data_IF_722585815393
#
_entry.id   IF_722585815393
#
_cell.length_a   1.000
_cell.length_b   1.000
_cell.length_c   1.000
_cell.angle_alpha   90.00
_cell.angle_beta   90.00
_cell.angle_gamma   90.00
#
_symmetry.space_group_name_H-M   'P 1'
#
loop_
_entity.id
_entity.type
_entity.pdbx_description
1 polymer ?
#
# COMPACT_ATOMS: atom_id res chain seq x y z
N UNK A 1 3.15 23.69 -65.46
CA UNK A 1 4.32 23.08 -64.93
C UNK A 1 3.74 21.52 -66.20
N UNK A 2 4.92 21.37 -66.58
CA UNK A 2 5.06 20.04 -67.56
C UNK A 2 4.73 18.54 -66.74
N UNK A 3 4.27 18.09 -67.22
CA UNK A 3 4.39 16.51 -66.52
C UNK A 3 5.53 15.38 -66.38
N UNK A 4 6.45 16.42 -66.82
CA UNK A 4 7.74 15.37 -66.56
C UNK A 4 8.55 16.09 -65.38
N UNK A 5 8.23 17.58 -64.80
CA UNK A 5 8.30 18.38 -63.48
C UNK A 5 8.02 17.88 -62.13
N UNK A 6 6.68 17.25 -62.34
CA UNK A 6 5.90 16.33 -61.36
C UNK A 6 6.45 14.82 -61.16
N UNK A 7 6.83 14.17 -62.17
CA UNK A 7 7.69 12.88 -61.68
C UNK A 7 8.80 13.56 -61.02
N UNK A 8 9.66 13.91 -61.27
CA UNK A 8 10.96 14.48 -60.59
C UNK A 8 10.89 14.83 -59.01
N UNK A 9 9.77 15.77 -58.75
CA UNK A 9 8.93 16.10 -57.32
C UNK A 9 8.72 15.32 -56.93
N UNK A 10 8.30 14.39 -57.21
CA UNK A 10 7.88 12.72 -56.52
C UNK A 10 8.83 11.82 -56.11
N UNK A 11 9.80 11.62 -57.13
CA UNK A 11 10.70 10.86 -56.65
C UNK A 11 11.82 11.52 -55.74
N UNK A 12 12.34 12.82 -55.62
CA UNK A 12 13.03 13.45 -54.65
C UNK A 12 12.23 13.38 -53.48
N UNK A 13 10.81 13.64 -53.21
CA UNK A 13 10.27 13.60 -51.95
C UNK A 13 10.16 12.51 -51.35
N UNK A 14 10.15 11.31 -52.20
CA UNK A 14 10.12 9.97 -51.78
C UNK A 14 11.17 9.62 -51.40
N UNK A 15 12.00 10.01 -51.84
CA UNK A 15 13.53 9.54 -51.42
C UNK A 15 14.22 10.58 -50.25
N UNK A 16 13.17 11.70 -49.53
CA UNK A 16 13.64 12.13 -48.51
C UNK A 16 12.79 11.72 -47.22
N UNK A 17 11.78 11.34 -47.47
CA UNK A 17 10.60 10.54 -46.94
C UNK A 17 11.50 8.80 -46.30
N UNK A 18 12.11 8.26 -47.09
CA UNK A 18 12.81 7.56 -46.78
C UNK A 18 14.54 7.52 -46.32
N UNK A 19 14.97 8.37 -46.65
CA UNK A 19 16.03 8.86 -45.45
C UNK A 19 15.62 9.53 -44.29
N UNK A 20 14.29 9.83 -44.03
CA UNK A 20 13.96 10.45 -42.93
C UNK A 20 13.69 9.64 -41.73
N UNK A 21 13.37 8.33 -41.98
CA UNK A 21 12.24 7.03 -41.28
C UNK A 21 13.44 6.19 -40.43
N UNK A 22 14.90 6.70 -41.39
CA UNK A 22 16.36 5.89 -40.63
C UNK A 22 17.11 6.34 -39.11
N UNK A 23 15.98 7.05 -37.89
CA UNK A 23 16.77 6.82 -36.55
C UNK A 23 15.71 6.97 -35.92
N UNK A 24 15.00 6.27 -35.69
CA UNK A 24 14.09 6.26 -34.14
C UNK A 24 14.22 4.16 -34.06
N UNK A 25 16.06 4.60 -34.23
CA UNK A 25 16.24 3.23 -33.34
C UNK A 25 16.10 3.46 -32.09
N UNK A 26 14.83 3.24 -31.16
CA UNK A 26 15.06 3.45 -29.54
C UNK A 26 16.29 2.79 -29.60
N UNK A 27 17.20 3.47 -28.28
CA UNK A 27 18.17 3.16 -28.53
C UNK A 27 18.12 1.87 -27.27
N UNK A 28 18.28 0.54 -27.86
CA UNK A 28 18.13 -1.04 -27.19
C UNK A 28 19.10 -0.50 -26.04
N UNK A 29 17.96 -0.46 -24.84
CA UNK A 29 18.60 -0.65 -22.85
C UNK A 29 19.80 -1.23 -23.05
N UNK A 30 21.06 -1.00 -22.72
CA UNK A 30 22.20 -1.43 -22.44
C UNK A 30 22.06 -2.25 -21.12
N UNK A 31 22.13 -3.53 -21.47
CA UNK A 31 22.64 -4.53 -20.26
C UNK A 31 23.33 -4.12 -19.48
N UNK A 32 23.23 -3.88 -18.31
CA UNK A 32 23.91 -3.48 -17.06
C UNK A 32 24.30 -4.85 -16.37
N UNK A 33 23.69 -5.55 -15.87
CA UNK A 33 23.95 -6.97 -15.38
C UNK A 33 23.25 -8.13 -15.28
N UNK A 34 23.88 -8.98 -15.66
CA UNK A 34 22.88 -10.04 -15.75
C UNK A 34 23.65 -11.60 -14.46
N UNK A 35 22.48 -12.52 -14.17
CA UNK A 35 22.74 -13.17 -13.28
C UNK A 35 21.82 -14.54 -13.56
N UNK A 36 22.44 -15.62 -13.84
CA UNK A 36 22.07 -16.82 -13.96
C UNK A 36 22.07 -17.42 -12.47
N UNK A 37 20.87 -17.72 -12.47
CA UNK A 37 20.29 -18.61 -11.15
C UNK A 37 20.98 -19.84 -10.59
N UNK A 38 20.88 -21.00 -9.84
CA UNK A 38 21.10 -22.23 -10.32
C UNK A 38 19.79 -23.38 -10.82
N UNK A 39 18.70 -22.77 -10.81
CA UNK A 39 17.31 -23.34 -10.86
C UNK A 39 16.83 -23.01 -12.43
N UNK A 40 18.47 -22.04 -13.06
CA UNK A 40 18.57 -21.96 -14.53
C UNK A 40 17.93 -20.49 -15.02
N UNK A 41 16.99 -19.58 -14.34
CA UNK A 41 16.51 -18.49 -14.56
C UNK A 41 17.43 -17.51 -14.65
N UNK A 42 17.31 -16.82 -15.87
CA UNK A 42 18.12 -15.90 -15.91
C UNK A 42 17.67 -14.23 -15.78
N UNK A 43 18.25 -13.21 -15.17
CA UNK A 43 17.70 -12.21 -14.25
C UNK A 43 18.54 -11.08 -15.17
N UNK A 44 18.20 -10.26 -15.33
CA UNK A 44 19.21 -8.96 -16.49
C UNK A 44 18.54 -8.13 -16.07
N UNK A 45 19.24 -6.97 -15.53
CA UNK A 45 19.17 -5.57 -15.16
C UNK A 45 20.06 -4.54 -16.67
N UNK A 46 18.81 -3.71 -17.04
CA UNK A 46 18.95 -2.72 -17.57
C UNK A 46 19.67 -1.11 -17.09
N UNK A 47 18.83 -1.39 -15.50
CA UNK A 47 19.43 -0.20 -14.53
C UNK A 47 20.61 -0.73 -13.89
N UNK A 48 21.26 0.86 -14.19
CA UNK A 48 22.63 1.13 -13.22
C UNK A 48 23.02 0.74 -11.89
N UNK A 49 21.61 0.39 -11.54
CA UNK A 49 21.20 0.44 -9.85
C UNK A 49 21.57 -0.96 -9.06
N UNK A 50 20.97 -1.67 -10.42
CA UNK A 50 21.02 -2.82 -10.10
C UNK A 50 22.02 -4.19 -10.59
N UNK A 51 23.21 -4.34 -9.72
CA UNK A 51 24.45 -5.01 -10.09
C UNK A 51 24.34 -6.18 -9.92
N UNK A 52 24.85 -7.14 -10.29
CA UNK A 52 25.06 -9.05 -10.01
C UNK A 52 24.03 -9.03 -8.70
N UNK A 53 24.80 -8.59 -7.50
CA UNK A 53 24.37 -8.88 -6.42
C UNK A 53 23.27 -8.97 -5.62
N UNK A 54 22.80 -7.71 -6.49
CA UNK A 54 21.23 -7.52 -6.34
C UNK A 54 20.41 -8.26 -6.76
N UNK A 55 20.60 -8.74 -8.08
CA UNK A 55 20.09 -9.59 -8.90
C UNK A 55 20.19 -11.28 -8.27
N UNK A 56 21.60 -11.36 -7.76
CA UNK A 56 21.40 -12.72 -6.68
C UNK A 56 19.86 -12.19 -5.68
N UNK A 57 20.17 -11.56 -5.02
CA UNK A 57 18.86 -10.81 -3.96
C UNK A 57 17.70 -11.47 -4.13
N UNK A 58 17.67 -10.17 -5.15
CA UNK A 58 16.34 -10.66 -5.90
C UNK A 58 15.37 -11.95 -6.36
N UNK A 59 16.76 -13.24 -7.00
CA UNK A 59 16.08 -13.95 -6.98
C UNK A 59 15.73 -14.71 -5.91
N UNK A 60 16.40 -14.55 -4.64
CA UNK A 60 16.88 -15.07 -3.88
C UNK A 60 15.14 -14.73 -2.90
N UNK A 61 14.59 -13.27 -3.13
CA UNK A 61 13.40 -12.82 -2.79
C UNK A 61 11.87 -13.87 -4.00
N UNK A 62 12.10 -13.99 -5.04
CA UNK A 62 10.74 -14.78 -5.73
C UNK A 62 11.11 -16.25 -4.76
N UNK A 63 12.27 -16.84 -3.96
CA UNK A 63 12.50 -17.93 -3.66
C UNK A 63 11.79 -18.24 -2.87
N UNK A 64 11.43 -16.86 -1.92
CA UNK A 64 10.85 -16.85 -0.52
C UNK A 64 8.62 -16.93 -0.65
N UNK A 65 8.19 -16.64 -2.37
CA UNK A 65 7.16 -16.74 -2.03
C UNK A 65 6.77 -18.34 -2.35
N UNK A 66 5.65 -18.53 -2.28
CA UNK A 66 5.73 -19.88 -1.56
C UNK A 66 4.77 -20.53 -3.15
N UNK A 67 5.54 -21.47 -3.62
CA UNK A 67 6.00 -22.01 -5.59
C UNK A 67 5.95 -23.81 -5.68
N UNK A 68 5.05 -23.48 -6.73
CA UNK A 68 5.26 -25.39 -7.02
C UNK A 68 5.81 -25.68 -7.89
N UNK A 69 5.38 -26.42 -8.99
CA UNK A 69 5.83 -27.11 -10.43
C UNK A 69 5.72 -25.91 -11.13
N UNK A 70 5.17 -24.60 -11.07
CA UNK A 70 4.57 -23.83 -12.07
C UNK A 70 6.00 -22.93 -12.21
N UNK A 71 7.05 -23.31 -10.99
CA UNK A 71 8.24 -22.20 -11.16
C UNK A 71 9.19 -22.86 -12.38
N UNK A 72 8.96 -23.70 -12.64
CA UNK A 72 9.85 -24.67 -14.00
C UNK A 72 9.30 -23.80 -15.11
N UNK A 73 8.45 -23.22 -15.60
CA UNK A 73 7.96 -22.22 -16.43
C UNK A 73 7.99 -20.88 -16.60
N UNK A 74 8.79 -20.33 -15.36
CA UNK A 74 9.16 -18.88 -15.44
C UNK A 74 10.99 -18.63 -15.36
N UNK A 75 11.53 -18.43 -17.17
CA UNK A 75 12.68 -18.32 -17.27
C UNK A 75 13.49 -17.26 -17.29
N UNK A 76 12.82 -15.74 -16.89
CA UNK A 76 13.49 -14.50 -16.66
C UNK A 76 12.97 -13.60 -15.83
N UNK A 77 13.54 -12.71 -15.31
CA UNK A 77 13.26 -11.38 -14.40
C UNK A 77 13.82 -10.43 -15.46
N UNK A 78 13.24 -9.39 -15.66
CA UNK A 78 14.16 -8.42 -16.37
C UNK A 78 14.24 -7.00 -15.30
N UNK A 79 15.24 -6.31 -14.75
CA UNK A 79 14.72 -4.53 -14.22
C UNK A 79 15.06 -3.58 -15.08
N UNK A 80 14.30 -3.08 -15.37
CA UNK A 80 14.56 -1.68 -16.03
C UNK A 80 14.23 -0.58 -15.33
N UNK A 81 14.36 0.49 -16.23
CA UNK A 81 14.96 1.99 -15.30
C UNK A 81 13.32 3.11 -15.50
N UNK A 82 13.04 2.43 -16.96
CA UNK A 82 11.94 3.14 -17.03
C UNK A 82 10.54 2.59 -17.32
N UNK A 83 9.60 3.46 -16.86
CA UNK A 83 7.95 3.20 -16.72
C UNK A 83 7.08 2.52 -18.24
N UNK A 84 7.78 1.91 -19.37
CA UNK A 84 7.23 1.62 -20.75
C UNK A 84 5.73 1.90 -20.99
N UNK A 85 4.74 1.53 -19.98
CA UNK A 85 3.62 1.84 -19.73
C UNK A 85 2.66 2.53 -18.91
N UNK A 86 3.71 4.00 -18.65
CA UNK A 86 3.54 4.82 -17.51
C UNK A 86 3.42 4.36 -15.82
N UNK A 87 3.53 5.14 -15.22
CA UNK A 87 4.02 5.07 -13.59
C UNK A 87 3.16 4.65 -12.73
N UNK A 88 1.88 4.19 -13.54
CA UNK A 88 1.11 3.15 -12.94
C UNK A 88 1.57 1.59 -13.02
N UNK A 89 2.22 1.29 -14.00
CA UNK A 89 2.45 0.03 -14.33
C UNK A 89 3.70 0.09 -13.61
N UNK A 90 3.96 -0.95 -12.47
CA UNK A 90 5.44 -1.01 -11.65
C UNK A 90 5.81 -2.70 -12.46
N UNK A 91 5.09 -3.36 -12.77
CA UNK A 91 5.77 -4.40 -13.43
C UNK A 91 4.84 -4.94 -14.36
N UNK A 92 5.15 -6.08 -15.26
CA UNK A 92 4.30 -6.91 -15.80
C UNK A 92 5.19 -8.49 -16.05
N UNK A 93 3.66 -8.98 -15.91
CA UNK A 93 4.55 -10.79 -16.46
C UNK A 93 3.63 -11.25 -18.15
N UNK A 94 5.01 -11.70 -18.69
CA UNK A 94 4.71 -11.82 -20.24
C UNK A 94 4.72 -13.50 -20.02
N UNK A 95 3.69 -14.32 -20.84
CA UNK A 95 3.43 -15.43 -21.33
C UNK A 95 2.93 -15.81 -22.83
N UNK A 96 3.53 -16.88 -23.13
CA UNK A 96 2.67 -17.52 -24.37
C UNK A 96 1.81 -18.66 -24.12
N UNK A 97 0.92 -18.98 -24.92
CA UNK A 97 0.06 -20.06 -25.05
C UNK A 97 0.90 -20.83 -25.94
N UNK A 98 0.66 -22.38 -26.13
CA UNK A 98 0.45 -22.86 -27.51
C UNK A 98 -0.40 -24.47 -27.05
N UNK A 99 -1.35 -24.49 -28.07
CA UNK A 99 -2.42 -25.39 -28.79
C UNK A 99 -2.27 -26.18 -29.74
N UNK A 100 -1.72 -27.63 -29.27
CA UNK A 100 -1.76 -28.53 -30.10
C UNK A 100 -2.55 -29.21 -31.35
N UNK A 101 -2.55 -29.04 -32.63
CA UNK A 101 -3.34 -29.03 -33.25
C UNK A 101 -3.80 -30.64 -33.12
N UNK A 102 -3.48 -31.52 -32.93
CA UNK A 102 -4.15 -32.72 -32.52
C UNK A 102 -4.62 -33.45 -31.24
N UNK A 103 -4.28 -32.01 -30.06
CA UNK A 103 -4.46 -33.00 -28.78
C UNK A 103 -5.36 -31.62 -27.63
N UNK A 104 -6.02 -30.86 -28.38
CA UNK A 104 -6.84 -29.81 -28.06
C UNK A 104 -6.46 -29.32 -26.50
N UNK A 105 -5.36 -29.39 -26.35
CA UNK A 105 -4.18 -29.15 -25.06
C UNK A 105 -3.20 -28.06 -24.85
N UNK A 106 -4.07 -26.82 -24.29
CA UNK A 106 -3.40 -25.42 -24.49
C UNK A 106 -2.29 -25.90 -23.31
N UNK A 107 -0.93 -25.30 -23.60
CA UNK A 107 0.03 -25.51 -22.21
C UNK A 107 0.24 -24.09 -22.64
N UNK A 108 1.12 -23.58 -21.22
CA UNK A 108 1.99 -22.51 -20.72
C UNK A 108 3.14 -22.50 -21.65
N UNK A 109 4.04 -21.81 -22.29
CA UNK A 109 5.16 -21.62 -22.31
C UNK A 109 6.38 -20.66 -21.17
N UNK A 110 7.39 -21.20 -21.06
CA UNK A 110 8.14 -20.11 -20.36
C UNK A 110 7.96 -18.81 -20.21
N UNK A 111 7.42 -18.10 -19.14
CA UNK A 111 7.23 -16.65 -19.43
C UNK A 111 8.54 -16.11 -18.49
N UNK A 112 8.45 -15.13 -18.79
CA UNK A 112 8.99 -13.52 -18.55
C UNK A 112 8.42 -12.47 -17.26
N UNK A 113 9.14 -12.20 -16.27
CA UNK A 113 8.67 -11.11 -15.17
C UNK A 113 9.70 -9.75 -15.86
N UNK A 114 9.02 -8.58 -15.90
CA UNK A 114 9.48 -7.67 -16.17
C UNK A 114 9.19 -6.34 -14.98
N UNK A 115 10.05 -5.82 -14.69
CA UNK A 115 10.22 -5.01 -13.61
C UNK A 115 9.98 -3.42 -14.04
N UNK A 116 9.56 -2.68 -13.42
CA UNK A 116 9.81 -1.72 -13.94
C UNK A 116 10.42 -0.49 -12.74
N UNK A 117 11.25 0.77 -12.86
CA UNK A 117 11.22 2.00 -12.01
C UNK A 117 12.68 1.52 -11.25
N UNK A 118 13.78 0.57 -11.92
CA UNK A 118 14.75 0.02 -11.26
C UNK A 118 15.35 1.15 -10.28
N UNK A 119 15.16 2.80 -10.70
CA UNK A 119 16.13 3.49 -10.30
C UNK A 119 15.52 4.27 -9.11
N UNK A 120 14.15 3.79 -8.82
CA UNK A 120 13.65 4.77 -7.71
C UNK A 120 13.50 3.24 -6.37
N UNK A 121 13.30 1.87 -7.18
CA UNK A 121 13.13 0.41 -6.19
C UNK A 121 14.82 0.10 -6.39
N UNK A 122 15.56 0.33 -5.56
CA UNK A 122 17.52 0.11 -5.67
C UNK A 122 17.19 -0.96 -4.80
N UNK A 123 16.35 -1.52 -4.57
CA UNK A 123 17.01 -2.81 -3.68
C UNK A 123 15.39 -4.12 -3.79
N UNK A 124 15.87 -5.36 -3.25
CA UNK A 124 14.98 -6.66 -3.29
C UNK A 124 13.64 -6.19 -3.01
N UNK A 125 13.65 -5.92 -1.67
CA UNK A 125 12.01 -4.99 -0.82
C UNK A 125 11.68 -4.09 -1.38
N UNK A 126 11.95 -3.58 -2.06
CA UNK A 126 11.53 -1.87 -2.75
C UNK A 126 10.78 -2.80 -4.00
N UNK A 127 10.90 -3.80 -4.58
CA UNK A 127 10.74 -4.61 -5.90
C UNK A 127 9.22 -5.81 -5.00
N UNK A 128 9.50 -6.33 -4.30
CA UNK A 128 9.14 -7.82 -3.66
C UNK A 128 7.32 -7.16 -3.55
N UNK A 129 7.03 -6.50 -3.62
CA UNK A 129 5.15 -7.06 -3.65
C UNK A 129 5.35 -6.80 -4.91
N UNK A 130 5.83 -6.00 -5.93
CA UNK A 130 5.54 -6.32 -7.42
C UNK A 130 5.79 -7.76 -8.00
N UNK A 131 7.35 -8.05 -7.77
CA UNK A 131 7.50 -9.00 -7.88
C UNK A 131 6.45 -10.37 -7.37
N UNK A 132 6.38 -10.38 -6.18
CA UNK A 132 5.11 -11.57 -5.92
C UNK A 132 3.45 -11.28 -6.40
N UNK A 133 3.38 -10.10 -7.33
CA UNK A 133 2.46 -9.65 -7.99
C UNK A 133 2.32 -10.42 -9.09
N UNK A 134 3.53 -9.98 -9.78
CA UNK A 134 4.02 -10.68 -11.33
C UNK A 134 4.32 -12.24 -11.24
N UNK A 135 4.48 -12.94 -10.15
CA UNK A 135 4.94 -14.08 -10.20
C UNK A 135 2.92 -14.85 -9.98
N UNK A 136 2.12 -13.87 -9.38
CA UNK A 136 1.07 -14.44 -9.17
C UNK A 136 0.26 -14.41 -10.02
N UNK A 137 0.25 -13.58 -11.21
CA UNK A 137 -0.27 -13.33 -12.73
C UNK A 137 0.36 -15.42 -13.65
N UNK A 138 1.72 -15.30 -12.99
CA UNK A 138 2.29 -16.91 -13.57
C UNK A 138 1.75 -17.82 -12.77
N UNK A 139 1.57 -18.04 -11.28
CA UNK A 139 1.02 -19.18 -10.74
C UNK A 139 -0.56 -19.41 -11.48
N UNK A 140 -1.34 -18.47 -11.30
CA UNK A 140 -2.92 -18.38 -11.77
C UNK A 140 -2.77 -18.96 -12.88
N UNK A 141 -2.34 -17.87 -13.90
CA UNK A 141 -2.98 -18.64 -15.43
C UNK A 141 -1.96 -20.28 -15.15
N UNK A 142 -0.96 -20.47 -14.75
CA UNK A 142 -0.51 -21.46 -14.97
C UNK A 142 -1.78 -22.81 -14.51
N UNK A 143 -2.01 -22.37 -13.33
CA UNK A 143 -3.07 -23.54 -12.72
C UNK A 143 -4.34 -23.46 -12.86
N UNK A 144 -4.89 -22.49 -13.49
CA UNK A 144 -6.21 -22.33 -14.30
C UNK A 144 -5.88 -23.14 -15.75
N UNK A 145 -4.97 -23.20 -16.64
CA UNK A 145 -4.33 -23.50 -17.75
C UNK A 145 -4.41 -25.22 -17.17
N UNK A 146 -3.71 -25.80 -15.96
CA UNK A 146 -3.32 -26.65 -15.76
C UNK A 146 -5.25 -27.33 -15.64
N UNK A 147 -5.54 -27.05 -14.46
CA UNK A 147 -7.02 -27.60 -14.22
C UNK A 147 -7.99 -26.91 -15.35
N UNK A 148 -8.70 -26.66 -15.89
CA UNK A 148 -9.87 -25.52 -16.17
C UNK A 148 -9.15 -25.41 -18.34
N UNK A 149 -7.86 -26.05 -18.34
CA UNK A 149 -7.42 -25.49 -19.58
C UNK A 149 -7.95 -24.48 -20.62
N UNK A 150 -8.07 -23.17 -19.20
CA UNK A 150 -8.41 -22.04 -19.69
C UNK A 150 -8.03 -21.17 -19.04
N UNK A 151 -7.30 -20.14 -19.81
CA UNK A 151 -6.67 -18.83 -19.24
C UNK A 151 -7.68 -17.47 -18.54
N UNK A 152 -7.43 -17.39 -17.25
CA UNK A 152 -8.06 -15.81 -16.99
C UNK A 152 -8.29 -14.63 -17.61
N UNK A 153 -7.35 -14.63 -18.91
CA UNK A 153 -7.65 -13.61 -20.24
C UNK A 153 -8.11 -14.04 -21.16
N UNK A 154 -9.07 -15.59 -21.12
CA UNK A 154 -10.11 -16.14 -22.13
C UNK A 154 -11.22 -15.05 -22.06
N UNK A 155 -11.36 -13.92 -23.16
CA UNK A 155 -12.61 -13.58 -23.36
C UNK A 155 -13.71 -14.25 -24.01
N UNK A 156 -13.74 -15.51 -23.70
CA UNK A 156 -15.06 -15.78 -23.85
C UNK A 156 -15.78 -17.06 -22.27
N UNK A 157 -14.60 -17.64 -22.01
CA UNK A 157 -14.75 -18.76 -20.96
C UNK A 157 -13.97 -18.35 -19.74
N UNK A 158 -13.52 -17.44 -19.29
CA UNK A 158 -13.20 -17.14 -18.62
C UNK A 158 -13.99 -17.01 -17.17
N UNK A 159 -15.50 -17.00 -16.79
CA UNK A 159 -16.04 -17.19 -15.93
C UNK A 159 -16.49 -18.41 -16.00
N UNK A 160 -16.18 -19.74 -16.41
CA UNK A 160 -15.85 -20.99 -16.73
C UNK A 160 -14.97 -21.42 -15.86
N UNK A 161 -14.13 -20.71 -15.26
CA UNK A 161 -12.61 -20.95 -14.66
C UNK A 161 -13.25 -21.76 -12.97
N UNK A 162 -12.33 -22.74 -12.88
CA UNK A 162 -12.82 -23.00 -11.08
C UNK A 162 -12.33 -22.00 -9.99
N UNK A 163 -11.62 -20.92 -10.62
CA UNK A 163 -10.75 -19.66 -9.89
C UNK A 163 -12.31 -18.65 -9.53
N UNK A 164 -12.61 -18.01 -10.87
CA UNK A 164 -13.91 -17.38 -11.16
C UNK A 164 -15.06 -17.74 -9.99
N UNK A 165 -15.02 -18.80 -10.65
CA UNK A 165 -16.25 -19.68 -9.46
C UNK A 165 -16.47 -19.65 -7.91
N UNK A 166 -15.33 -20.17 -7.61
CA UNK A 166 -15.13 -20.18 -6.41
C UNK A 166 -14.76 -18.67 -5.74
N UNK A 167 -14.48 -18.21 -6.44
CA UNK A 167 -14.46 -16.21 -6.02
C UNK A 167 -15.44 -15.45 -5.88
N UNK A 168 -16.28 -16.40 -6.65
CA UNK A 168 -17.99 -15.64 -6.53
C UNK A 168 -18.08 -14.46 -7.98
N UNK A 169 -16.98 -14.65 -8.85
CA UNK A 169 -16.75 -13.73 -9.87
C UNK A 169 -17.64 -13.52 -11.23
N UNK A 170 -17.90 -14.82 -11.43
CA UNK A 170 -18.62 -15.71 -12.91
C UNK A 170 -19.87 -14.69 -13.42
N UNK A 171 -20.67 -14.22 -12.48
CA UNK A 171 -22.13 -13.39 -12.32
C UNK A 171 -21.30 -11.93 -11.83
N UNK A 172 -20.67 -11.04 -11.72
CA UNK A 172 -20.02 -10.10 -11.56
C UNK A 172 -19.96 -9.47 -12.53
N UNK A 173 -21.23 -8.27 -13.46
CA UNK A 173 -20.91 -7.80 -14.48
C UNK A 173 -20.01 -6.71 -14.38
N UNK A 174 -19.55 -6.40 -13.55
CA UNK A 174 -18.02 -5.37 -13.23
C UNK A 174 -16.81 -5.79 -13.60
N UNK A 175 -16.42 -7.17 -13.23
CA UNK A 175 -15.17 -8.52 -13.70
C UNK A 175 -15.49 -8.30 -15.03
N UNK A 176 -13.96 -8.21 -15.63
CA UNK A 176 -14.11 -8.62 -16.77
C UNK A 176 -12.11 -9.03 -17.30
N UNK A 177 -11.80 -8.76 -18.30
CA UNK A 177 -10.62 -10.00 -18.69
C UNK A 177 -9.91 -8.78 -20.02
N UNK A 178 -10.89 -7.91 -20.42
CA UNK A 178 -9.86 -7.04 -21.18
C UNK A 178 -9.24 -5.92 -20.76
N UNK A 179 -8.21 -5.48 -21.71
CA UNK A 179 -7.54 -4.29 -21.21
C UNK A 179 -8.49 -3.06 -21.37
N UNK A 180 -9.62 -2.88 -21.66
CA UNK A 180 -10.21 -1.93 -21.32
C UNK A 180 -11.12 -1.54 -19.98
N UNK A 181 -11.06 -3.10 -19.28
CA UNK A 181 -11.93 -2.99 -18.02
C UNK A 181 -10.48 -2.47 -16.66
N UNK A 182 -11.54 -1.44 -15.98
CA UNK A 182 -10.58 -0.81 -15.18
C UNK A 182 -9.63 -2.04 -14.17
N UNK A 183 -8.75 -1.55 -13.81
CA UNK A 183 -7.68 -3.20 -13.10
C UNK A 183 -8.10 -3.66 -12.08
N UNK A 184 -8.75 -2.81 -11.49
CA UNK A 184 -9.54 -3.87 -9.77
C UNK A 184 -10.70 -4.74 -9.81
N UNK A 185 -11.05 -4.49 -11.43
CA UNK A 185 -11.92 -5.25 -11.84
C UNK A 185 -11.56 -6.30 -13.29
N UNK A 186 -10.12 -6.24 -13.51
CA UNK A 186 -9.65 -7.24 -13.91
C UNK A 186 -9.52 -8.66 -13.42
N UNK A 187 -10.33 -9.74 -13.85
CA UNK A 187 -9.93 -10.85 -13.15
C UNK A 187 -8.39 -11.72 -12.78
N UNK A 188 -7.67 -11.55 -14.02
CA UNK A 188 -5.93 -11.69 -13.98
C UNK A 188 -5.12 -10.79 -12.42
N UNK A 189 -5.92 -9.30 -12.29
CA UNK A 189 -5.23 -8.98 -10.99
C UNK A 189 -6.01 -9.48 -9.95
N UNK A 190 -6.85 -9.20 -9.71
CA UNK A 190 -7.73 -9.45 -8.63
C UNK A 190 -6.81 -11.20 -7.98
N UNK A 191 -6.31 -12.19 -9.46
CA UNK A 191 -6.16 -13.61 -9.01
C UNK A 191 -4.60 -13.02 -8.51
N UNK A 192 -3.68 -12.39 -9.15
CA UNK A 192 -2.34 -12.13 -8.66
C UNK A 192 -2.64 -11.64 -7.32
N UNK A 193 -3.40 -10.12 -7.41
CA UNK A 193 -3.27 -9.84 -5.65
C UNK A 193 -3.72 -10.90 -4.53
N UNK A 194 -4.57 -11.94 -5.34
CA UNK A 194 -5.21 -13.07 -3.99
C UNK A 194 -3.72 -14.16 -3.81
N UNK A 195 -3.21 -14.47 -4.76
CA UNK A 195 -1.87 -14.83 -4.72
C UNK A 195 -0.75 -14.23 -4.02
N UNK A 196 -0.54 -13.15 -3.66
CA UNK A 196 0.29 -12.28 -2.80
C UNK A 196 -0.37 -12.04 -1.20
N UNK A 197 -1.95 -12.43 -1.24
CA UNK A 197 -2.60 -12.50 0.04
C UNK A 197 -2.20 -13.34 0.29
N UNK A 198 -2.01 -14.50 0.19
CA UNK A 198 -1.99 -16.39 0.41
C UNK A 198 -0.74 -16.76 0.51
N UNK A 199 0.10 -16.25 -0.47
CA UNK A 199 1.12 -17.38 -1.04
C UNK A 199 2.65 -16.04 -0.99
N UNK A 200 2.32 -14.89 -1.41
CA UNK A 200 3.21 -13.54 -1.20
C UNK A 200 4.23 -13.95 -0.29
N UNK A 201 5.67 -13.42 -0.30
CA UNK A 201 7.10 -13.82 0.37
C UNK A 201 6.52 -12.33 1.42
N UNK A 202 7.30 -12.60 3.07
CA UNK A 202 7.36 -11.93 3.95
C UNK A 202 7.11 -10.35 3.66
N UNK A 203 8.62 -10.19 2.91
CA UNK A 203 8.78 -8.70 2.28
C UNK A 203 7.72 -8.25 1.35
N UNK A 204 7.01 -8.79 0.67
CA UNK A 204 5.94 -8.66 -0.31
C UNK A 204 4.69 -8.10 0.54
N UNK A 205 4.78 -8.42 1.70
CA UNK A 205 3.49 -8.46 2.72
C UNK A 205 4.17 -7.37 3.86
N UNK A 206 5.49 -6.67 3.75
CA UNK A 206 5.71 -5.76 4.74
C UNK A 206 4.62 -4.84 4.68
N UNK A 207 4.56 -4.26 6.40
CA UNK A 207 3.56 -3.41 7.17
C UNK A 207 4.75 -2.13 6.51
N UNK A 208 4.12 -1.51 6.17
CA UNK A 208 4.45 0.44 6.21
C UNK A 208 4.21 0.49 7.31
N UNK A 209 4.41 1.56 8.20
CA UNK A 209 4.37 2.02 9.38
C UNK A 209 3.68 3.57 8.87
N UNK A 210 2.64 3.93 9.52
CA UNK A 210 1.37 4.89 9.29
C UNK A 210 1.35 5.60 10.92
N UNK A 211 1.67 6.54 11.52
CA UNK A 211 1.51 7.34 12.27
C UNK A 211 0.28 8.60 11.88
N UNK A 212 -0.40 8.40 13.21
CA UNK A 212 -1.54 9.18 12.95
C UNK A 212 -1.65 11.00 13.10
N UNK A 213 -1.75 11.76 12.16
CA UNK A 213 -1.65 12.89 11.79
C UNK A 213 -2.66 13.74 12.90
N UNK A 214 -3.55 13.09 13.98
CA UNK A 214 -4.32 14.19 14.72
C UNK A 214 -2.96 13.95 15.97
N UNK A 215 -2.52 12.99 16.39
CA UNK A 215 -1.70 12.51 17.28
C UNK A 215 -0.52 13.04 17.06
N UNK A 216 0.28 13.41 15.88
CA UNK A 216 1.22 14.16 15.47
C UNK A 216 1.08 15.72 16.19
N UNK A 217 -0.20 16.27 15.43
CA UNK A 217 -1.04 17.56 15.75
C UNK A 217 -1.07 17.93 16.88
N UNK A 218 -1.59 16.46 18.31
CA UNK A 218 -1.53 16.53 19.68
C UNK A 218 -0.13 16.91 20.64
N UNK A 219 0.74 16.04 19.86
CA UNK A 219 2.06 16.35 20.33
C UNK A 219 3.01 17.51 19.82
N UNK A 220 2.16 18.52 19.11
CA UNK A 220 2.79 19.46 18.62
C UNK A 220 4.10 19.88 17.37
N UNK A 221 3.79 18.15 16.77
CA UNK A 221 4.66 17.95 15.53
C UNK A 221 3.90 18.63 14.24
N UNK A 222 4.79 18.76 13.46
CA UNK A 222 4.24 19.34 12.19
C UNK A 222 3.88 18.56 11.59
N UNK A 223 1.83 18.17 10.86
CA UNK A 223 2.19 17.51 9.78
C UNK A 223 2.27 17.59 8.55
N UNK A 224 3.51 16.64 8.28
CA UNK A 224 4.02 16.86 7.23
C UNK A 224 2.86 15.60 5.94
N UNK A 225 3.20 15.98 4.37
CA UNK A 225 2.31 15.02 3.49
C UNK A 225 2.44 13.77 4.09
N UNK A 226 1.40 12.67 3.93
CA UNK A 226 1.75 11.39 3.65
C UNK A 226 1.99 10.88 2.80
N UNK A 227 2.82 9.88 2.34
CA UNK A 227 3.31 9.35 1.11
C UNK A 227 3.06 7.84 1.35
N UNK A 228 1.93 7.88 0.40
CA UNK A 228 1.57 5.97 0.15
C UNK A 228 1.12 5.67 -1.11
N UNK A 229 1.29 4.70 -1.71
CA UNK A 229 0.34 3.93 -3.08
C UNK A 229 -0.03 2.42 -2.78
N UNK A 230 -0.68 2.02 -3.98
CA UNK A 230 -1.48 0.46 -3.69
C UNK A 230 -0.44 -0.35 -3.56
N UNK A 231 0.76 -0.34 -3.67
CA UNK A 231 2.04 -1.38 -3.53
C UNK A 231 2.34 -1.67 -2.13
N UNK A 232 1.57 -0.72 -1.13
CA UNK A 232 1.80 -0.62 0.40
C UNK A 232 0.70 -1.91 1.27
N UNK A 233 1.36 -2.96 1.27
CA UNK A 233 0.32 -4.24 1.33
C UNK A 233 -0.91 -4.09 2.54
N UNK A 234 -0.45 -3.30 3.25
CA UNK A 234 -1.06 -2.88 4.53
C UNK A 234 -2.48 -2.12 4.35
N UNK A 235 -2.12 -1.36 3.43
CA UNK A 235 -3.43 -0.09 3.15
C UNK A 235 -4.36 -0.88 2.11
N UNK A 236 -3.76 -2.01 1.58
CA UNK A 236 -4.40 -1.98 0.13
C UNK A 236 -3.92 -3.72 -0.38
N UNK A 237 -4.48 -4.69 0.77
CA UNK A 237 -4.13 -5.77 -0.14
C UNK A 237 -4.97 -6.76 -0.49
N UNK A 238 -5.56 -5.93 -1.19
CA UNK A 238 -6.82 -6.40 -2.79
C UNK A 238 -6.84 -4.83 -3.03
N UNK A 239 -6.73 -4.32 -4.31
CA UNK A 239 -6.98 -3.09 -5.18
C UNK A 239 -8.57 -2.97 -4.81
N UNK A 240 -9.14 -4.00 -5.47
CA UNK A 240 -10.59 -4.26 -5.26
C UNK A 240 -11.41 -3.94 -3.53
N UNK A 241 -11.14 -2.90 -3.01
CA UNK A 241 -12.19 -2.42 -2.03
C UNK A 241 -13.23 -3.10 -1.44
N UNK A 242 -13.99 -3.34 -2.70
CA UNK A 242 -15.74 -4.10 -2.39
C UNK A 242 -15.78 -5.64 -2.87
N UNK A 243 -14.49 -6.15 -2.94
CA UNK A 243 -14.40 -7.70 -2.96
C UNK A 243 -13.89 -8.16 -1.44
N UNK A 244 -14.19 -9.44 -0.98
CA UNK A 244 -13.56 -10.05 0.20
C UNK A 244 -12.45 -10.37 0.06
N UNK A 245 -11.56 -10.09 0.78
CA UNK A 245 -10.32 -10.70 0.68
C UNK A 245 -9.84 -12.40 0.78
N UNK A 246 -8.50 -12.29 -0.12
CA UNK A 246 -8.65 -13.89 -0.28
C UNK A 246 -8.55 -14.87 0.72
N UNK A 247 -8.22 -14.72 1.88
CA UNK A 247 -8.18 -15.16 2.90
C UNK A 247 -9.86 -15.55 3.49
N UNK A 248 -10.51 -14.75 3.10
CA UNK A 248 -11.68 -14.68 3.32
C UNK A 248 -12.63 -15.95 2.60
N UNK A 249 -12.17 -16.37 1.35
CA UNK A 249 -13.11 -16.70 0.67
C UNK A 249 -12.94 -18.47 0.84
N UNK A 250 -14.04 -19.14 0.62
CA UNK A 250 -13.82 -20.65 1.38
C UNK A 250 -12.97 -21.33 0.31
N UNK A 251 -12.14 -22.07 0.65
CA UNK A 251 -11.72 -23.37 -0.04
C UNK A 251 -10.09 -22.95 -1.22
N UNK A 252 -10.37 -21.43 -0.99
CA UNK A 252 -10.09 -20.72 -1.94
C UNK A 252 -7.89 -21.04 -1.90
N UNK A 253 -7.41 -20.88 -1.17
CA UNK A 253 -6.31 -21.27 -0.19
C UNK A 253 -6.27 -22.92 -0.49
N UNK A 254 -6.90 -23.60 0.31
CA UNK A 254 -6.97 -25.20 -0.18
C UNK A 254 -6.87 -25.53 -1.26
N UNK A 255 -7.56 -24.87 -2.25
CA UNK A 255 -7.17 -25.33 -3.93
C UNK A 255 -5.93 -24.92 -4.51
N UNK A 256 -5.29 -23.67 -4.02
CA UNK A 256 -4.14 -23.52 -4.84
C UNK A 256 -2.95 -24.18 -4.26
N UNK A 257 -3.04 -24.32 -2.67
CA UNK A 257 -1.94 -25.85 -1.86
C UNK A 257 -2.02 -26.95 -2.71
N UNK A 258 -3.06 -27.48 -2.59
CA UNK A 258 -3.15 -28.75 -3.65
C UNK A 258 -2.60 -28.91 -5.01
N UNK A 259 -2.79 -27.54 -5.80
CA UNK A 259 -1.92 -27.55 -7.17
C UNK A 259 -0.21 -27.62 -6.80
N UNK A 260 -0.49 -26.71 -6.05
CA UNK A 260 1.26 -26.48 -5.69
C UNK A 260 2.07 -27.74 -5.08
N UNK A 261 1.35 -29.16 -5.10
CA UNK A 261 1.73 -30.32 -3.91
C UNK A 261 2.67 -30.32 -2.16
N UNK A 262 2.18 -28.59 -1.85
CA UNK A 262 3.33 -28.75 -0.86
C UNK A 262 2.42 -29.59 0.16
N UNK A 263 3.11 -29.02 1.16
CA UNK A 263 2.36 -29.51 2.59
C UNK A 263 2.53 -28.45 3.34
N UNK A 264 1.05 -28.38 3.89
CA UNK A 264 0.80 -26.95 4.23
C UNK A 264 0.92 -27.02 5.59
N UNK A 265 1.30 -25.72 5.66
CA UNK A 265 1.18 -25.02 7.38
C UNK A 265 -0.23 -24.77 7.34
N UNK A 266 -0.67 -25.06 8.48
CA UNK A 266 -2.15 -24.45 8.83
C UNK A 266 -2.55 -23.24 8.64
N UNK A 267 -3.54 -23.06 7.82
CA UNK A 267 -3.94 -21.83 7.06
C UNK A 267 -4.95 -21.33 8.11
N UNK A 268 -4.51 -20.49 9.14
CA UNK A 268 -5.41 -19.99 10.09
C UNK A 268 -4.87 -18.41 9.90
N UNK A 269 -6.07 -17.50 9.14
CA UNK A 269 -5.79 -16.24 8.78
C UNK A 269 -6.29 -15.34 10.30
N UNK A 270 -6.21 -14.59 11.22
CA UNK A 270 -6.92 -13.80 11.75
C UNK A 270 -8.78 -13.75 12.18
N UNK A 271 -8.84 -13.45 13.30
CA UNK A 271 -10.58 -13.83 13.00
C UNK A 271 -10.54 -12.29 12.37
N UNK A 272 -11.92 -11.87 12.07
CA UNK A 272 -12.13 -10.38 11.51
C UNK A 272 -12.14 -9.67 12.71
N UNK A 273 -11.90 -8.62 12.90
CA UNK A 273 -11.57 -7.49 13.67
C UNK A 273 -12.93 -6.68 13.82
N UNK A 274 -13.66 -6.15 15.33
CA UNK A 274 -14.68 -5.62 15.39
C UNK A 274 -14.56 -4.38 15.74
N UNK A 275 -14.46 -3.15 14.20
CA UNK A 275 -14.15 -1.93 14.56
C UNK A 275 -15.61 -1.46 14.92
N UNK A 276 -15.59 -0.09 15.81
CA UNK A 276 -16.54 0.69 16.21
C UNK A 276 -16.18 2.02 15.67
N UNK A 277 -17.17 3.33 15.54
CA UNK A 277 -16.70 4.64 15.75
C UNK A 277 -17.66 5.02 17.53
N UNK A 278 -16.52 4.57 18.34
CA UNK A 278 -16.40 4.76 19.39
C UNK A 278 -17.83 6.29 20.11
N UNK A 279 -17.06 7.18 19.53
CA UNK A 279 -17.63 8.67 19.39
C UNK A 279 -17.26 9.89 18.75
N UNK A 280 -17.66 10.44 18.37
CA UNK A 280 -17.47 11.45 18.09
C UNK A 280 -17.63 13.26 19.08
N UNK A 281 -16.51 13.96 18.43
CA UNK A 281 -16.77 15.76 19.23
C UNK A 281 -16.65 16.60 18.29
N UNK A 282 -17.34 17.88 18.12
CA UNK A 282 -17.62 18.98 17.43
C UNK A 282 -16.04 20.05 17.58
N UNK A 283 -15.62 20.39 16.71
CA UNK A 283 -14.03 21.50 16.82
C UNK A 283 -14.16 22.42 16.21
N UNK A 284 -15.08 23.19 16.68
CA UNK A 284 -16.12 24.58 16.20
C UNK A 284 -16.47 24.26 14.34
N UNK A 285 -15.64 25.61 14.27
CA UNK A 285 -15.56 25.64 12.31
C UNK A 285 -14.97 24.66 11.72
N UNK A 286 -14.13 23.77 12.34
CA UNK A 286 -13.25 23.09 11.93
C UNK A 286 -13.84 21.43 11.28
N UNK A 287 -14.82 21.34 11.95
CA UNK A 287 -15.84 20.14 11.37
C UNK A 287 -15.57 19.30 12.66
N UNK A 288 -15.65 17.90 12.86
CA UNK A 288 -15.46 16.93 13.57
C UNK A 288 -14.48 15.94 13.42
N UNK A 289 -14.20 15.60 14.64
CA UNK A 289 -12.83 14.99 15.35
C UNK A 289 -13.92 13.36 15.67
N UNK A 290 -13.39 11.95 15.24
CA UNK A 290 -14.07 11.00 15.26
C UNK A 290 -12.83 10.00 16.34
N UNK A 291 -13.56 9.23 17.01
CA UNK A 291 -12.92 8.20 17.61
C UNK A 291 -13.00 6.63 17.46
N UNK A 292 -11.83 6.11 16.90
CA UNK A 292 -11.97 4.76 16.31
C UNK A 292 -11.91 3.99 17.44
N UNK A 293 -12.56 2.99 17.99
CA UNK A 293 -12.05 1.90 18.64
C UNK A 293 -12.16 0.55 18.16
N UNK A 294 -10.85 -0.65 18.49
CA UNK A 294 -11.46 -1.91 18.19
C UNK A 294 -11.29 -2.77 18.90
N UNK A 295 -11.67 -4.20 18.28
CA UNK A 295 -11.36 -5.35 19.49
C UNK A 295 -10.82 -6.32 18.25
N UNK A 296 -9.84 -7.37 18.93
CA UNK A 296 -9.78 -8.36 18.39
C UNK A 296 -9.83 -9.84 19.26
N UNK A 297 -10.67 -10.97 18.12
CA UNK A 297 -10.74 -12.45 19.29
C UNK A 297 -9.15 -12.85 18.91
N UNK A 298 -8.87 -13.67 20.12
CA UNK A 298 -7.64 -14.85 19.71
C UNK A 298 -6.06 -13.86 19.38
N UNK A 299 -5.98 -12.05 19.68
CA UNK A 299 -5.05 -11.26 19.67
C UNK A 299 -3.76 -11.74 19.71
N UNK A 300 -2.15 -12.15 18.82
CA UNK A 300 -1.25 -12.41 19.65
C UNK A 300 -0.20 -11.29 18.84
N UNK A 301 0.77 -11.28 19.71
CA UNK A 301 1.97 -10.13 19.83
C UNK A 301 2.50 -9.52 18.45
N UNK A 302 2.67 -10.61 17.62
CA UNK A 302 3.06 -10.03 16.22
C UNK A 302 1.80 -9.55 15.47
N UNK A 303 0.57 -9.52 15.95
CA UNK A 303 -0.15 -8.93 15.22
C UNK A 303 0.01 -7.12 15.14
N UNK A 304 -0.55 -6.97 13.69
CA UNK A 304 -0.32 -5.23 13.41
C UNK A 304 -2.20 -5.08 12.61
N UNK A 305 -2.34 -3.46 13.03
CA UNK A 305 -3.24 -3.18 12.52
C UNK A 305 -3.28 -2.24 10.93
N UNK A 306 -3.74 -1.47 10.72
CA UNK A 306 -4.13 -0.42 9.87
C UNK A 306 -5.61 -0.45 9.60
N UNK A 307 -5.63 0.92 10.02
CA UNK A 307 -7.13 1.91 9.74
C UNK A 307 -6.87 2.42 8.63
N UNK A 308 -7.56 2.53 7.72
CA UNK A 308 -7.51 2.91 6.21
C UNK A 308 -9.04 4.10 5.84
N UNK A 309 -9.34 4.62 5.26
CA UNK A 309 -10.32 5.43 4.62
C UNK A 309 -10.64 5.41 3.07
N UNK A 310 -11.74 5.74 2.57
CA UNK A 310 -12.00 6.21 1.14
C UNK A 310 -13.03 6.59 0.92
N UNK A 311 -13.70 6.87 0.07
CA UNK A 311 -15.06 7.24 -0.91
C UNK A 311 -15.33 5.92 -1.89
N UNK A 312 -16.61 5.63 -2.06
CA UNK A 312 -16.99 5.16 -3.15
C UNK A 312 -16.14 5.26 -4.56
N UNK A 313 -15.71 6.03 -4.85
CA UNK A 313 -14.87 6.88 -6.24
C UNK A 313 -13.57 6.52 -6.09
N UNK A 314 -12.50 6.11 -4.90
CA UNK A 314 -11.25 6.73 -4.36
C UNK A 314 -11.06 4.95 -5.11
N UNK A 315 -9.46 4.87 -5.94
CA UNK A 315 -9.03 3.67 -6.52
C UNK A 315 -8.12 3.35 -5.12
N UNK A 316 -7.72 4.72 -4.43
CA UNK A 316 -6.77 3.87 -3.35
C UNK A 316 -7.28 3.99 -1.58
N UNK A 317 -6.94 3.35 -0.62
CA UNK A 317 -7.46 3.66 0.37
C UNK A 317 -6.29 4.78 0.63
N UNK A 318 -6.61 5.20 1.81
CA UNK A 318 -5.38 6.19 2.38
C UNK A 318 -5.79 5.76 4.08
N UNK A 319 -4.26 5.49 4.28
CA UNK A 319 -4.19 4.82 5.51
C UNK A 319 -4.04 6.39 6.50
N UNK A 320 -4.99 6.05 7.86
CA UNK A 320 -4.98 6.74 8.92
C UNK A 320 -4.10 6.75 9.78
N UNK A 321 -3.42 5.28 10.23
CA UNK A 321 -2.82 5.14 11.48
C UNK A 321 -2.56 3.06 11.61
N UNK A 322 -1.34 2.76 11.51
CA UNK A 322 -0.74 1.57 11.77
C UNK A 322 -1.11 1.32 13.23
N UNK A 323 -0.97 0.05 13.88
CA UNK A 323 -1.02 -0.13 15.73
C UNK A 323 -0.28 -1.52 15.70
N UNK A 324 0.74 -1.98 16.33
CA UNK A 324 0.78 -3.42 16.75
C UNK A 324 -0.33 -3.57 18.00
N UNK A 325 -0.38 -4.97 18.06
CA UNK A 325 -1.01 -5.60 19.30
C UNK A 325 -0.94 -4.76 20.61
N UNK A 326 0.11 -4.70 21.22
CA UNK A 326 0.61 -3.74 22.33
C UNK A 326 -0.03 -2.22 22.61
N UNK A 327 -0.15 -2.04 21.41
CA UNK A 327 -0.51 -0.44 21.49
C UNK A 327 -1.88 -0.12 21.79
N UNK A 328 -2.26 1.16 21.87
CA UNK A 328 -3.86 1.29 21.98
C UNK A 328 -4.38 1.19 21.25
N UNK A 329 -5.71 0.26 20.82
CA UNK A 329 -6.81 0.16 19.71
C UNK A 329 -7.35 1.03 19.54
N UNK A 330 -6.99 2.01 19.31
CA UNK A 330 -7.54 3.13 19.02
C UNK A 330 -7.13 3.96 17.87
N UNK A 331 -8.11 4.84 17.58
CA UNK A 331 -7.60 6.10 16.05
C UNK A 331 -8.29 7.24 16.37
N UNK A 332 -8.14 8.86 16.25
CA UNK A 332 -8.62 9.65 15.45
C UNK A 332 -8.33 10.10 14.40
N UNK A 333 -9.38 10.23 13.70
CA UNK A 333 -9.60 11.30 12.73
C UNK A 333 -10.51 12.28 12.31
N UNK A 334 -10.20 13.14 11.43
CA UNK A 334 -11.17 14.79 11.06
C UNK A 334 -10.33 15.79 11.28
N UNK A 335 -11.19 16.59 12.13
CA UNK A 335 -10.29 17.88 12.61
C UNK A 335 -9.91 17.59 14.26
N UNK A 336 -9.09 18.40 14.40
CA UNK A 336 -8.78 18.67 16.00
C UNK A 336 -7.88 20.41 15.94
N UNK A 337 -8.78 20.64 17.27
CA UNK A 337 -8.23 21.86 17.50
C UNK A 337 -7.44 22.32 18.55
N UNK A 338 -6.53 22.75 18.96
CA UNK A 338 -5.36 22.39 19.98
C UNK A 338 -4.69 23.87 20.56
N UNK A 339 -5.41 24.22 22.07
CA UNK A 339 -4.90 25.24 22.17
C UNK A 339 -3.30 25.16 22.99
N UNK A 340 -2.12 25.92 22.23
CA UNK A 340 -0.59 26.01 22.57
C UNK A 340 -0.34 27.25 22.68
N UNK A 341 -0.17 27.74 24.15
CA UNK A 341 -0.18 29.24 24.89
C UNK A 341 -1.00 29.96 24.50
N UNK A 342 -0.40 31.29 23.69
CA UNK A 342 -1.44 32.18 23.25
C UNK A 342 -2.34 32.21 21.91
N UNK A 343 -2.10 30.61 21.16
CA UNK A 343 -2.54 30.46 20.31
C UNK A 343 -3.25 29.10 20.10
N UNK A 344 -4.54 29.24 18.74
CA UNK A 344 -5.07 28.20 18.54
C UNK A 344 -4.75 27.51 17.41
N UNK A 345 -4.74 26.48 17.34
CA UNK A 345 -4.11 25.28 16.32
C UNK A 345 -4.92 24.74 15.69
N UNK A 346 -5.46 24.30 14.39
CA UNK A 346 -5.91 23.97 13.47
C UNK A 346 -5.91 22.53 12.64
N UNK A 347 -5.71 21.88 12.74
CA UNK A 347 -5.31 20.88 12.17
C UNK A 347 -6.63 20.28 11.19
N UNK A 348 -7.16 19.83 9.93
CA UNK A 348 -8.36 19.27 9.53
C UNK A 348 -7.76 18.16 8.45
N UNK A 349 -8.16 17.39 8.21
CA UNK A 349 -8.19 16.27 7.43
C UNK A 349 -8.51 17.15 6.29
N UNK A 350 -7.65 16.64 5.09
CA UNK A 350 -8.20 17.30 3.98
C UNK A 350 -9.44 16.71 3.31
N UNK A 351 -9.26 15.12 3.57
CA UNK A 351 -10.45 14.37 2.66
C UNK A 351 -11.95 14.05 3.50
N UNK A 352 -11.56 14.91 5.04
CA UNK A 352 -12.40 14.50 6.07
C UNK A 352 -14.16 15.12 5.79
N UNK A 353 -14.70 14.97 4.72
CA UNK A 353 -15.86 15.43 3.88
C UNK A 353 -16.65 14.49 3.03
N UNK A 354 -18.31 14.89 3.40
CA UNK A 354 -19.24 13.45 2.80
C UNK A 354 -19.33 12.61 3.34
N UNK A 355 -19.63 11.41 2.61
CA UNK A 355 -19.74 10.28 3.03
C UNK A 355 -18.35 9.26 3.04
N UNK A 356 -17.78 9.14 3.73
CA UNK A 356 -16.52 8.29 3.95
C UNK A 356 -16.55 6.64 4.87
N UNK A 357 -16.10 6.25 3.77
CA UNK A 357 -15.68 4.63 4.40
C UNK A 357 -14.52 4.30 5.26
N UNK A 358 -14.58 3.56 6.32
CA UNK A 358 -13.39 2.92 7.49
C UNK A 358 -13.09 1.52 7.48
N UNK A 359 -12.25 1.12 7.49
CA UNK A 359 -11.69 -0.33 7.29
C UNK A 359 -10.42 -0.50 7.88
N UNK A 360 -10.59 -2.07 9.03
CA UNK A 360 -9.87 -2.22 9.95
C UNK A 360 -9.20 -3.41 9.30
N UNK A 361 -7.83 -3.48 8.72
CA UNK A 361 -7.24 -4.63 8.36
C UNK A 361 -6.26 -5.00 10.05
N UNK A 362 -6.31 -6.53 9.71
CA UNK A 362 -5.85 -6.68 10.93
C UNK A 362 -4.70 -8.43 9.92
N UNK A 363 -3.20 -7.85 10.32
CA UNK A 363 -2.56 -9.02 9.86
C UNK A 363 -1.75 -9.57 10.38
N UNK A 364 -1.47 -11.49 10.78
CA UNK A 364 -1.39 -12.06 11.84
C UNK A 364 -0.10 -12.74 11.61
N UNK A 365 0.30 -14.02 11.57
CA UNK A 365 1.20 -14.84 11.56
C UNK A 365 1.35 -14.51 10.24
N UNK A 366 2.77 -15.13 9.40
CA UNK A 366 2.93 -14.95 7.95
C UNK A 366 2.32 -13.83 6.89
N UNK A 367 1.43 -12.65 7.46
CA UNK A 367 0.77 -11.90 6.94
C UNK A 367 0.00 -12.06 5.88
N UNK A 368 -1.00 -13.01 6.80
CA UNK A 368 -2.65 -13.48 6.52
C UNK A 368 -3.08 -12.13 6.79
N UNK A 369 -4.10 -12.26 6.67
CA UNK A 369 -4.77 -11.04 6.32
C UNK A 369 -6.09 -10.79 7.03
N UNK A 370 -7.35 -9.91 7.82
CA UNK A 370 -8.40 -10.33 7.41
C UNK A 370 -9.17 -8.45 7.96
N UNK A 371 -10.53 -8.56 7.48
CA UNK A 371 -11.04 -7.50 7.48
C UNK A 371 -12.06 -7.03 8.57
N UNK A 372 -11.87 -5.86 9.29
CA UNK A 372 -13.36 -5.63 10.20
C UNK A 372 -14.71 -5.42 8.52
N UNK A 373 -15.75 -5.72 9.17
CA UNK A 373 -16.90 -4.54 8.49
C UNK A 373 -16.91 -3.48 7.83
N UNK A 374 -17.23 -2.84 6.68
CA UNK A 374 -16.90 -1.16 6.83
C UNK A 374 -18.05 -0.52 7.63
N UNK A 375 -17.20 0.86 8.35
CA UNK A 375 -18.36 1.51 8.73
C UNK A 375 -18.30 2.78 7.72
N UNK A 376 -19.40 3.09 7.70
CA UNK A 376 -19.62 4.13 6.48
C UNK A 376 -19.99 5.59 7.17
N UNK A 377 -19.48 6.43 7.51
CA UNK A 377 -19.72 8.11 8.15
C UNK A 377 -19.71 8.88 7.48
N UNK A 378 -21.16 10.16 7.60
CA UNK A 378 -21.64 10.83 7.25
C UNK A 378 -20.54 11.94 7.59
N UNK A 379 -19.20 12.93 7.47
CA UNK A 379 -18.78 13.69 7.78
C UNK A 379 -19.17 15.05 8.34
N UNK A 380 -20.33 14.99 7.69
CA UNK A 380 -21.53 16.48 8.49
C UNK A 380 -22.10 16.04 9.16
N UNK A 381 -22.79 15.06 9.32
CA UNK A 381 -22.97 14.24 10.52
C UNK A 381 -22.82 12.73 11.16
N UNK A 382 -22.27 12.95 12.32
CA UNK A 382 -21.22 11.16 12.36
C UNK A 382 -22.41 10.51 13.28
N UNK A 383 -23.72 11.18 13.69
CA UNK A 383 -24.37 10.99 14.64
C UNK A 383 -24.68 9.26 14.61
N UNK A 384 -24.67 9.47 13.02
CA UNK A 384 -24.98 7.31 13.18
C UNK A 384 -23.81 7.15 12.26
N UNK A 385 -23.53 5.99 11.85
CA UNK A 385 -22.65 4.89 11.30
C UNK A 385 -23.87 3.74 10.92
N UNK A 386 -23.20 3.69 9.37
CA UNK A 386 -23.58 2.48 8.87
C UNK A 386 -22.50 1.20 9.06
N UNK A 387 -23.14 0.16 9.05
CA UNK A 387 -22.25 -1.16 8.94
C UNK A 387 -22.48 -2.03 7.65
N UNK A 388 -22.11 -2.03 7.00
CA UNK A 388 -21.84 -2.97 5.71
C UNK A 388 -23.00 -2.63 4.76
N UNK A 389 -23.14 -1.17 5.10
CA UNK A 389 -24.70 -0.82 4.41
C UNK A 389 -26.18 -1.39 4.67
N UNK A 390 -26.03 -2.10 5.97
CA UNK A 390 -27.26 -2.56 6.33
C UNK A 390 -27.71 -2.07 7.78
N UNK A 391 -26.80 -2.04 8.20
CA UNK A 391 -27.03 -1.67 10.01
C UNK A 391 -26.78 -0.40 10.37
N UNK A 392 -27.84 0.51 10.83
CA UNK A 392 -27.45 1.79 11.19
C UNK A 392 -27.06 1.39 13.22
N UNK A 393 -26.16 2.27 13.51
CA UNK A 393 -25.93 2.19 14.69
C UNK A 393 -25.60 3.77 14.81
N UNK A 394 -26.25 4.11 16.13
CA UNK A 394 -25.93 5.50 16.91
C UNK A 394 -24.80 5.64 17.20
N UNK A 395 -24.02 7.02 17.99
CA UNK A 395 -22.51 7.20 17.96
C UNK A 395 -22.96 8.00 19.21
N UNK A 396 -22.02 8.31 20.55
CA UNK A 396 -22.35 8.92 21.39
C UNK A 396 -21.56 10.39 21.06
N UNK A 397 -22.24 11.47 21.04
CA UNK A 397 -21.73 12.59 20.81
C UNK A 397 -20.66 12.88 22.22
N UNK A 398 -19.80 13.11 22.13
CA UNK A 398 -18.90 13.37 23.51
C UNK A 398 -18.62 15.12 23.12
N UNK A 399 -19.15 15.68 24.02
CA UNK A 399 -19.10 17.14 24.07
C UNK A 399 -17.30 17.72 24.10
N UNK A 400 -16.97 18.66 22.97
CA UNK A 400 -15.53 18.72 22.80
C UNK A 400 -14.79 19.16 23.78
N UNK A 401 -13.84 18.40 24.56
CA UNK A 401 -13.36 19.07 25.71
C UNK A 401 -12.25 20.53 25.21
N UNK A 402 -12.71 21.38 25.88
CA UNK A 402 -12.19 22.71 25.60
C UNK A 402 -10.51 22.68 24.87
N UNK A 403 -9.99 23.17 23.61
CA UNK A 403 -8.66 22.95 23.64
C UNK A 403 -7.77 22.75 24.54
N UNK A 404 -7.51 21.78 24.75
CA UNK A 404 -6.51 21.00 25.75
C UNK A 404 -5.25 21.89 25.44
N UNK A 405 -4.86 22.39 26.74
CA UNK A 405 -3.89 23.01 26.86
C UNK A 405 -2.59 21.92 27.24
N UNK A 406 -1.74 21.24 25.98
CA UNK A 406 -1.14 19.84 26.58
C UNK A 406 -0.17 20.84 27.47
N UNK A 407 -0.57 20.28 28.72
CA UNK A 407 0.47 20.68 30.16
C UNK A 407 1.54 20.59 29.71
N UNK A 408 2.48 21.67 29.65
CA UNK A 408 4.02 21.98 29.53
C UNK A 408 4.11 20.81 30.72
N UNK A 409 5.01 19.70 30.90
CA UNK A 409 5.58 19.83 31.82
C UNK A 409 6.56 20.64 32.42
N UNK A 410 6.46 21.61 32.65
CA UNK A 410 7.17 22.32 33.33
C UNK A 410 6.83 21.47 34.75
N UNK A 411 7.61 20.94 35.39
CA UNK A 411 7.94 20.46 36.53
C UNK A 411 7.09 20.96 37.49
N UNK A 412 6.15 20.71 38.36
CA UNK A 412 5.43 21.15 38.74
C UNK A 412 6.88 21.60 40.10
N UNK A 413 7.69 22.33 39.92
CA UNK A 413 8.40 22.75 41.58
C UNK A 413 7.85 22.73 42.45
N UNK A 414 7.44 21.99 43.43
CA UNK A 414 6.90 21.70 44.30
C UNK A 414 8.09 22.80 45.27
N UNK A 415 8.07 24.13 45.28
CA UNK A 415 8.52 24.53 46.64
C UNK A 415 7.86 24.26 47.63
N UNK A 416 7.06 23.69 48.46
CA UNK A 416 6.47 23.64 49.52
C UNK A 416 7.52 22.53 50.25
N UNK A 417 8.40 21.60 49.86
CA UNK A 417 8.97 21.18 50.36
C UNK A 417 10.45 21.65 50.69
N UNK A 418 10.38 22.75 50.01
CA UNK A 418 11.97 23.78 49.91
C UNK A 418 11.43 24.55 50.69
N UNK A 419 10.76 24.87 51.69
CA UNK A 419 10.47 26.15 52.73
C UNK A 419 10.73 25.62 54.00
N UNK A 420 10.86 24.46 53.88
CA UNK A 420 11.39 23.84 55.91
C UNK A 420 12.75 23.38 55.74
N UNK A 421 13.37 23.59 55.16
CA UNK A 421 15.06 23.75 55.50
C UNK A 421 15.77 24.53 55.37
N UNK A 422 15.32 25.86 56.30
CA UNK A 422 16.41 26.34 56.61
C UNK A 422 17.46 26.36 57.02
N UNK A 423 18.71 26.36 55.92
CA UNK A 423 20.20 26.49 56.35
C UNK A 423 20.43 27.50 54.75
N UNK A 424 20.88 28.77 55.05
CA UNK A 424 21.58 29.15 53.78
C UNK A 424 22.65 28.98 53.37
N UNK A 425 23.15 29.50 51.93
CA UNK A 425 24.05 29.72 51.20
C UNK A 425 23.90 29.23 49.84
N UNK A 426 22.80 28.63 49.57
CA UNK A 426 22.56 28.35 48.03
C UNK A 426 21.85 29.33 47.26
N UNK A 427 20.67 30.22 47.83
CA UNK A 427 20.01 31.12 47.60
C UNK A 427 20.50 32.51 46.81
N UNK A 428 21.92 32.57 47.56
CA UNK A 428 22.58 34.17 47.14
C UNK A 428 23.78 33.23 45.72
N UNK A 429 23.85 32.25 45.85
CA UNK A 429 24.25 31.33 44.58
C UNK A 429 23.71 31.69 43.51
N UNK A 430 22.62 31.04 43.62
CA UNK A 430 21.19 30.89 42.62
C UNK A 430 20.90 32.43 41.81
N UNK A 431 21.22 33.35 42.77
CA UNK A 431 20.55 34.95 42.49
C UNK A 431 21.78 35.25 42.32
N UNK A 432 23.28 35.42 42.25
CA UNK A 432 23.82 35.79 41.38
C UNK A 432 24.47 35.12 39.98
N UNK A 433 23.75 33.82 40.13
CA UNK A 433 23.75 32.99 38.71
C UNK A 433 22.59 33.60 37.67
N UNK A 434 21.58 34.09 38.55
CA UNK A 434 20.26 34.96 37.32
C UNK A 434 20.95 36.20 37.32
N UNK A 435 21.31 36.86 37.89
CA UNK A 435 21.98 38.45 37.58
C UNK A 435 22.82 38.47 37.10
N UNK A 436 23.74 37.25 36.82
CA UNK A 436 25.12 37.19 35.16
C UNK A 436 24.37 36.64 34.13
N UNK A 437 22.87 35.85 34.28
CA UNK A 437 22.38 35.67 33.14
C UNK A 437 21.17 36.43 32.53
N UNK A 438 20.95 37.98 33.37
CA UNK A 438 20.21 39.20 33.45
C UNK A 438 21.19 39.85 32.46
N UNK A 439 22.26 40.36 33.05
CA UNK A 439 23.41 41.08 32.75
C UNK A 439 24.01 40.56 31.31
N UNK A 440 24.38 39.29 31.31
CA UNK A 440 24.39 38.62 30.05
C UNK A 440 23.26 38.72 29.09
N UNK A 441 22.33 38.76 29.10
CA UNK A 441 21.44 39.12 28.07
C UNK A 441 21.23 41.10 27.64
N UNK A 442 21.26 41.70 29.08
CA UNK A 442 21.42 43.30 28.77
C UNK A 442 22.42 43.79 28.18
N UNK A 443 23.98 43.10 28.34
CA UNK A 443 25.26 43.29 27.32
C UNK A 443 24.52 43.24 26.05
N UNK A 444 23.73 41.52 25.81
CA UNK A 444 23.38 41.18 24.26
C UNK A 444 22.84 42.43 23.38
N UNK A 445 21.74 42.59 24.17
CA UNK A 445 20.71 43.47 23.54
C UNK A 445 21.22 45.20 23.28
N UNK A 446 22.32 45.49 24.35
CA UNK A 446 22.74 46.90 24.09
C UNK A 446 23.60 46.99 23.27
N UNK A 447 24.47 45.70 22.57
CA UNK A 447 25.39 45.91 21.15
C UNK A 447 24.16 45.95 19.84
N UNK A 448 22.87 45.44 19.86
CA UNK A 448 22.51 45.42 18.66
C UNK A 448 21.35 46.52 18.38
N UNK A 449 21.55 47.38 19.03
CA UNK A 449 20.79 48.77 18.56
C UNK A 449 22.36 49.74 18.64
N UNK A 450 22.63 51.07 17.66
CA UNK A 450 23.15 52.52 17.49
C UNK A 450 22.45 53.17 18.75
#
# INVERSE_FOLDING_TARGET
MSRTMRRCCIVVLSLILLLGMGNLVSAAEQVQATYTAPDGKVLTSYSPKWDKAKLQALHGELMQNLHGDEMDLLDEIAVYDGYPHGKGVAGQYIFQTVTGVFQNKTKMRPGKIELYGGNEHTTPAGFAHTLAHEYGHHVTHYYTLQYDKITLTDSKRWKETTYAKMRGLSEDVRIGVSESTEHRWQLAEVAAEDYVQLFGSPLAKAKTPFESRIEQTLNGKEVGAISWNGSMFNIQPQENLTLPLASEVPGLYEFFIKQMKKQDPVFTPPAKPELKLASYSEQGDAGYQLHFTWTQAGEQDNYHYTLVTYQSDDLLAEPIVTREANDKQEALYGAVTVRKGGYLYTYKEPKATGMRHFKLYVFGQNGWVADSAVLTVDMGNPSEVQVNDEQVVPVEHVKGEPALDPVFGIPKLDFSAWIETGKGGWLDSLLNALTKVIDGVAWLLGKLWP
#
